data_IF_505224093062
#
_entry.id   IF_505224093062
#
_cell.length_a   1.000
_cell.length_b   1.000
_cell.length_c   1.000
_cell.angle_alpha   90.00
_cell.angle_beta   90.00
_cell.angle_gamma   90.00
#
_symmetry.space_group_name_H-M   'P 1'
#
loop_
_entity.id
_entity.type
_entity.pdbx_description
1 polymer ?
#
# COMPACT_ATOMS: atom_id res chain seq x y z
N UNK A 1 14.03 -12.97 8.30
CA UNK A 1 12.82 -12.14 7.04
C UNK A 1 11.60 -11.75 7.88
N UNK A 2 11.30 -10.87 7.30
CA UNK A 2 10.25 -9.71 7.93
C UNK A 2 9.00 -9.07 7.21
N UNK A 3 7.89 -9.92 6.95
CA UNK A 3 6.72 -9.29 5.92
C UNK A 3 6.26 -8.28 7.17
N UNK A 4 5.87 -7.03 6.32
CA UNK A 4 5.24 -6.17 6.79
C UNK A 4 4.14 -5.62 6.28
N UNK A 5 3.25 -5.10 6.92
CA UNK A 5 1.96 -4.93 6.45
C UNK A 5 0.57 -4.01 7.00
N UNK A 6 0.97 -2.57 6.26
CA UNK A 6 0.84 -1.43 6.51
C UNK A 6 -0.99 -1.29 5.54
N UNK A 7 -1.74 -0.72 6.43
CA UNK A 7 -3.35 -0.42 6.30
C UNK A 7 -3.85 0.86 6.29
N UNK A 8 -3.73 1.38 5.35
CA UNK A 8 -4.49 2.81 5.23
C UNK A 8 -5.93 2.43 4.81
N UNK A 9 -6.69 3.64 5.78
CA UNK A 9 -8.09 3.05 5.35
C UNK A 9 -8.48 4.53 4.28
N UNK A 10 -9.07 3.92 3.28
CA UNK A 10 -9.54 4.90 1.94
C UNK A 10 -10.94 5.80 2.45
N UNK A 11 -10.73 7.21 2.09
CA UNK A 11 -12.04 7.61 2.67
C UNK A 11 -12.21 8.08 1.33
N UNK A 12 -13.54 9.00 1.51
CA UNK A 12 -14.82 8.67 2.63
C UNK A 12 -15.22 7.20 2.88
N UNK A 13 -15.31 6.61 2.12
CA UNK A 13 -16.20 5.56 2.32
C UNK A 13 -15.44 4.12 3.38
N UNK A 14 -14.13 4.29 3.45
CA UNK A 14 -13.93 3.73 5.28
C UNK A 14 -13.05 2.15 4.98
N UNK A 15 -12.77 1.86 2.81
CA UNK A 15 -12.67 0.56 2.79
C UNK A 15 -11.13 0.74 3.66
N UNK A 16 -10.61 -0.64 3.37
CA UNK A 16 -8.79 -0.45 3.64
C UNK A 16 -8.17 -0.86 2.61
N UNK A 17 -6.86 -0.52 2.40
CA UNK A 17 -5.75 -0.35 1.40
C UNK A 17 -4.75 -1.24 2.40
N UNK A 18 -4.14 -2.33 1.67
CA UNK A 18 -3.28 -3.20 2.47
C UNK A 18 -2.07 -2.94 1.82
N UNK A 19 -0.92 -2.99 2.18
CA UNK A 19 0.38 -2.13 1.62
C UNK A 19 1.59 -3.77 2.10
N UNK A 20 1.82 -4.76 1.57
CA UNK A 20 2.14 -5.81 1.85
C UNK A 20 4.53 -5.79 1.43
N UNK A 21 4.79 -5.37 2.49
CA UNK A 21 6.07 -5.02 2.20
C UNK A 21 7.17 -5.96 2.77
N UNK A 22 8.91 -5.86 2.26
CA UNK A 22 9.85 -6.44 3.34
C UNK A 22 10.73 -5.82 2.62
N UNK A 23 11.42 -4.60 3.35
CA UNK A 23 12.12 -4.09 3.39
C UNK A 23 13.91 -4.62 3.22
N UNK A 24 14.49 -5.70 3.67
CA UNK A 24 14.91 -6.65 4.28
C UNK A 24 15.51 -7.30 2.60
N UNK A 25 14.57 -7.25 1.59
CA UNK A 25 14.73 -8.64 0.61
C UNK A 25 14.62 -7.52 -0.95
N UNK A 26 13.72 -6.78 -0.49
CA UNK A 26 12.77 -6.16 -1.96
C UNK A 26 12.73 -4.61 -1.92
N UNK A 27 12.66 -3.55 -2.59
CA UNK A 27 11.93 -2.47 -2.74
C UNK A 27 10.77 -2.24 -3.44
N UNK A 28 10.24 -3.70 -3.40
CA UNK A 28 8.81 -3.50 -3.85
C UNK A 28 8.12 -4.14 -3.35
N UNK A 29 6.70 -3.38 -3.28
CA UNK A 29 5.54 -3.73 -2.22
C UNK A 29 4.60 -4.30 -3.26
N UNK A 30 3.12 -4.86 -2.58
CA UNK A 30 2.38 -5.33 -2.98
C UNK A 30 0.93 -4.80 -2.58
N UNK A 31 0.36 -4.08 -3.36
CA UNK A 31 -0.82 -3.29 -2.62
C UNK A 31 -2.39 -3.44 -2.90
N UNK A 32 -3.27 -3.83 -2.00
CA UNK A 32 -4.83 -4.34 -2.12
C UNK A 32 -5.77 -3.21 -1.80
N UNK A 33 -6.53 -3.17 -2.98
CA UNK A 33 -7.69 -1.91 -2.89
C UNK A 33 -7.14 -0.71 -2.65
N UNK A 34 -6.12 -0.02 -3.39
CA UNK A 34 -5.68 1.47 -3.04
C UNK A 34 -6.87 2.04 -3.65
N UNK A 35 -7.06 3.21 -2.88
CA UNK A 35 -8.46 4.07 -3.87
C UNK A 35 -8.43 5.67 -2.69
N UNK A 36 -9.74 5.55 -3.06
CA UNK A 36 -10.28 6.95 -2.24
C UNK A 36 -9.25 8.30 -2.67
N UNK A 37 -9.21 9.16 -2.02
CA UNK A 37 -9.40 10.54 -2.00
C UNK A 37 -7.51 10.22 -1.07
N UNK A 38 -6.85 9.40 -0.55
CA UNK A 38 -5.95 9.41 0.21
C UNK A 38 -4.62 9.17 -0.47
N UNK A 39 -4.37 9.56 -1.79
CA UNK A 39 -3.02 9.58 -2.46
C UNK A 39 -2.07 10.31 -1.83
N UNK A 40 -2.42 11.04 -1.49
CA UNK A 40 -0.92 11.84 -0.88
C UNK A 40 -0.66 10.66 0.24
N UNK A 41 -1.39 10.01 1.21
CA UNK A 41 -0.98 8.81 2.17
C UNK A 41 -0.20 8.12 1.59
N UNK A 42 -0.55 7.79 0.51
CA UNK A 42 0.07 6.41 -0.30
C UNK A 42 1.55 6.86 -0.74
N UNK A 43 1.33 8.24 -1.28
CA UNK A 43 3.04 8.39 -1.84
C UNK A 43 3.32 8.84 -0.93
N UNK A 44 3.40 9.31 0.04
CA UNK A 44 4.26 9.55 1.73
C UNK A 44 4.66 8.44 2.03
N UNK A 45 3.74 7.17 2.38
CA UNK A 45 4.37 5.76 2.40
C UNK A 45 5.40 5.54 2.02
N UNK A 46 5.22 5.36 0.48
CA UNK A 46 5.92 4.51 0.08
C UNK A 46 7.15 5.34 -0.49
N UNK A 47 6.91 6.36 -0.66
CA UNK A 47 8.31 7.61 -1.18
C UNK A 47 9.23 7.55 0.02
N UNK A 48 8.92 7.91 1.63
CA UNK A 48 9.52 7.45 2.77
C UNK A 48 10.27 6.55 2.88
N UNK A 49 9.59 5.23 2.26
CA UNK A 49 10.08 4.22 2.27
C UNK A 49 10.90 3.61 1.45
N UNK A 50 10.94 4.20 0.11
CA UNK A 50 11.42 4.37 -1.34
C UNK A 50 11.22 2.19 -1.91
N UNK A 51 9.71 2.66 -1.63
CA UNK A 51 8.71 1.33 -2.39
C UNK A 51 8.33 1.33 -3.46
N UNK A 52 8.28 0.89 -4.58
CA UNK A 52 7.43 0.84 -5.59
C UNK A 52 6.60 -0.51 -5.55
N UNK A 53 5.33 0.07 -5.70
CA UNK A 53 4.08 -0.91 -6.48
C UNK A 53 4.53 -2.02 -7.29
N UNK A 54 4.82 -3.19 -6.76
CA UNK A 54 4.95 -4.03 -8.18
C UNK A 54 3.42 -4.63 -9.00
N UNK A 55 2.89 -4.93 -7.57
CA UNK A 55 1.30 -5.75 -7.77
C UNK A 55 0.49 -4.72 -7.20
N UNK A 56 -0.76 -5.03 -7.86
CA UNK A 56 -1.57 -3.49 -7.41
C UNK A 56 -3.60 -4.88 -7.45
N UNK A 57 -3.88 -5.27 -6.21
CA UNK A 57 -4.67 -6.49 -6.33
C UNK A 57 -6.31 -5.61 -6.15
N UNK A 58 -7.49 -5.59 -6.44
CA UNK A 58 -8.39 -5.23 -6.61
C UNK A 58 -9.13 -6.18 -5.84
N UNK A 59 -10.06 -6.69 -4.52
CA UNK A 59 -10.82 -6.94 -4.50
C UNK A 59 -12.21 -7.36 -4.87
N UNK A 60 -12.50 -5.90 -5.00
CA UNK A 60 -14.14 -5.39 -5.93
C UNK A 60 -13.64 -4.46 -6.72
N UNK A 61 -14.95 -4.08 -7.30
CA UNK A 61 -14.78 -2.97 -8.16
C UNK A 61 -15.38 -1.62 -7.80
#
# INVERSE_FOLDING_TARGET
MALEIKRIVNEPLGSNCYILYNLEHSKQCLMIDPGGSNIEDYIDFLSTRNLTPEWIILTHE
#
